data_IF_932239921324
#
_entry.id   IF_932239921324
#
_cell.length_a   1.000
_cell.length_b   1.000
_cell.length_c   1.000
_cell.angle_alpha   90.00
_cell.angle_beta   90.00
_cell.angle_gamma   90.00
#
_symmetry.space_group_name_H-M   'P 1'
#
loop_
_entity.id
_entity.type
_entity.pdbx_description
1 polymer ?
#
# COMPACT_ATOMS: atom_id res chain seq x y z
N UNK A 1 -25.27 -8.46 65.78
CA UNK A 1 -24.22 -8.34 64.47
C UNK A 1 -24.75 -8.88 63.37
N UNK A 2 -25.00 -7.76 62.35
CA UNK A 2 -25.78 -7.62 61.22
C UNK A 2 -25.07 -6.63 60.57
N UNK A 3 -23.52 -7.17 59.66
CA UNK A 3 -22.40 -6.69 58.83
C UNK A 3 -23.37 -5.90 57.64
N UNK A 4 -22.90 -4.34 57.42
CA UNK A 4 -22.99 -3.69 56.41
C UNK A 4 -22.03 -4.39 55.30
N UNK A 5 -22.45 -4.46 54.87
CA UNK A 5 -21.46 -4.44 53.25
C UNK A 5 -21.67 -3.40 52.44
N UNK A 6 -20.64 -2.93 52.45
CA UNK A 6 -20.42 -1.64 51.54
C UNK A 6 -19.78 -2.26 50.29
N UNK A 7 -20.60 -1.92 48.72
CA UNK A 7 -20.32 -2.49 47.96
C UNK A 7 -19.75 -1.46 47.16
N UNK A 8 -18.18 -0.92 47.26
CA UNK A 8 -17.16 0.17 46.65
C UNK A 8 -17.38 -0.35 45.12
N UNK A 9 -18.17 0.32 44.32
CA UNK A 9 -18.04 0.47 42.91
C UNK A 9 -16.17 0.97 42.27
N UNK A 10 -16.06 0.63 41.62
CA UNK A 10 -14.91 0.64 41.06
C UNK A 10 -14.75 1.19 40.25
N UNK A 11 -14.62 2.19 39.67
CA UNK A 11 -14.33 2.77 38.43
C UNK A 11 -13.26 2.53 37.78
N UNK A 12 -13.34 1.68 37.21
CA UNK A 12 -12.21 1.64 35.82
C UNK A 12 -11.83 2.39 34.90
N UNK A 13 -11.25 3.55 35.75
CA UNK A 13 -10.84 4.68 34.31
C UNK A 13 -10.18 4.10 33.18
N UNK A 14 -10.39 3.60 32.22
CA UNK A 14 -9.33 3.21 30.99
C UNK A 14 -8.36 4.01 31.10
N UNK A 15 -7.27 4.59 31.27
CA UNK A 15 -6.01 4.98 30.63
C UNK A 15 -5.77 4.52 29.29
N UNK A 16 -5.97 5.58 28.45
CA UNK A 16 -5.54 5.08 26.67
C UNK A 16 -3.77 4.81 27.20
N UNK A 17 -3.94 3.94 26.97
CA UNK A 17 -2.36 3.26 27.19
C UNK A 17 -1.58 4.07 25.55
N UNK A 18 -0.60 5.05 25.48
CA UNK A 18 -0.38 5.86 24.96
C UNK A 18 0.65 4.91 24.11
N UNK A 19 1.07 5.58 23.01
CA UNK A 19 2.24 5.11 21.88
C UNK A 19 3.21 5.07 22.47
N UNK A 20 3.64 5.64 23.46
CA UNK A 20 4.95 5.79 24.00
C UNK A 20 6.12 5.09 23.40
N UNK A 21 5.86 4.03 23.17
CA UNK A 21 6.93 3.19 22.81
C UNK A 21 6.81 2.82 21.17
N UNK A 22 6.11 3.48 20.52
CA UNK A 22 6.14 3.78 19.03
C UNK A 22 7.24 4.71 18.52
N UNK A 23 8.12 5.56 19.87
CA UNK A 23 8.76 6.21 19.40
C UNK A 23 8.70 7.84 17.99
N UNK A 24 7.12 8.18 18.47
CA UNK A 24 6.32 8.59 17.63
C UNK A 24 6.78 10.36 18.52
N UNK A 25 7.37 11.32 17.74
CA UNK A 25 7.31 12.60 18.65
C UNK A 25 6.58 13.55 17.96
N UNK A 26 5.77 14.22 18.80
CA UNK A 26 4.81 15.39 18.13
C UNK A 26 5.58 16.93 17.65
N UNK A 27 4.96 16.89 16.31
CA UNK A 27 5.41 18.12 15.48
C UNK A 27 4.80 18.32 14.30
N UNK A 28 5.57 19.32 13.44
CA UNK A 28 5.08 19.29 12.20
C UNK A 28 5.84 18.48 10.67
N UNK A 29 5.78 17.46 10.31
CA UNK A 29 6.10 16.69 9.47
C UNK A 29 6.66 17.77 8.13
N UNK A 30 7.53 17.57 8.02
CA UNK A 30 8.76 18.24 6.66
C UNK A 30 8.20 17.64 4.91
N UNK A 31 6.92 17.31 5.24
CA UNK A 31 6.54 16.27 3.82
C UNK A 31 6.80 17.12 2.67
N UNK A 32 7.61 16.69 1.29
CA UNK A 32 7.65 17.13 0.65
C UNK A 32 6.97 16.41 -0.82
N UNK A 33 6.61 15.07 -0.70
CA UNK A 33 5.51 14.51 -1.87
C UNK A 33 4.96 13.46 -0.58
N UNK A 34 4.02 12.72 -1.38
CA UNK A 34 3.28 11.89 -0.49
C UNK A 34 2.78 10.81 -2.00
N UNK A 35 3.02 9.85 -1.53
CA UNK A 35 2.62 8.68 -3.22
C UNK A 35 2.04 7.51 -2.91
N UNK A 36 2.98 6.87 -2.22
CA UNK A 36 2.29 5.41 -1.26
C UNK A 36 2.29 5.29 0.12
N UNK A 37 0.90 4.71 0.46
CA UNK A 37 0.39 4.51 1.61
C UNK A 37 0.45 3.08 2.23
N UNK A 38 0.52 2.71 3.74
CA UNK A 38 -0.05 1.91 3.97
C UNK A 38 -0.50 1.88 5.56
N UNK A 39 -1.29 0.77 6.27
CA UNK A 39 -1.43 1.46 7.29
C UNK A 39 -0.76 -0.40 8.20
N UNK A 40 -0.03 0.54 9.44
CA UNK A 40 0.54 -0.79 10.49
C UNK A 40 -0.70 -0.69 11.08
N UNK A 41 -0.31 -1.06 12.48
CA UNK A 41 -1.11 -1.18 14.01
C UNK A 41 -1.61 -0.01 14.35
N UNK A 42 -2.74 -0.36 15.19
CA UNK A 42 -3.29 0.62 15.86
C UNK A 42 -3.59 1.92 14.87
N UNK A 43 -3.56 2.02 13.85
CA UNK A 43 -4.26 3.43 13.06
C UNK A 43 -2.83 4.26 13.23
N UNK A 44 -1.30 3.52 12.65
CA UNK A 44 -0.38 3.74 12.03
C UNK A 44 -0.40 4.07 10.62
N UNK A 45 -0.35 5.73 10.16
CA UNK A 45 -0.34 5.73 8.62
C UNK A 45 1.08 5.88 8.03
N UNK A 46 1.59 4.85 7.28
CA UNK A 46 2.86 5.25 6.59
C UNK A 46 2.55 5.64 5.38
N UNK A 47 3.51 6.69 5.54
CA UNK A 47 3.29 7.32 4.12
C UNK A 47 5.06 7.83 3.47
N UNK A 48 4.65 7.20 2.31
CA UNK A 48 6.31 7.72 1.18
C UNK A 48 6.39 8.86 0.83
N UNK A 49 7.45 9.29 1.14
CA UNK A 49 7.87 10.66 -0.06
C UNK A 49 8.96 10.30 -0.33
N UNK A 50 8.74 10.34 -2.03
CA UNK A 50 10.03 9.96 -2.45
C UNK A 50 10.58 11.10 -2.96
N UNK A 51 10.20 12.55 -2.98
CA UNK A 51 10.39 13.84 -3.51
C UNK A 51 11.76 13.72 -1.94
N UNK A 52 11.12 13.72 -0.44
CA UNK A 52 12.37 14.33 0.26
C UNK A 52 12.91 13.17 0.69
N UNK A 53 12.83 11.89 -0.10
CA UNK A 53 13.54 10.71 -0.01
C UNK A 53 13.29 9.92 1.35
N UNK A 54 12.19 9.98 1.84
CA UNK A 54 11.89 9.53 3.08
C UNK A 54 10.25 8.41 3.35
N UNK A 55 10.34 7.67 4.58
CA UNK A 55 9.46 7.24 4.89
C UNK A 55 8.88 8.06 5.84
N UNK A 56 7.38 8.57 6.45
CA UNK A 56 6.91 8.96 7.41
C UNK A 56 5.93 7.83 7.92
N UNK A 57 5.72 8.22 9.41
CA UNK A 57 4.52 7.59 10.16
C UNK A 57 4.31 8.25 10.88
N UNK A 58 2.75 8.08 10.77
CA UNK A 58 1.72 9.42 11.89
C UNK A 58 0.83 8.39 12.18
N UNK A 59 1.33 9.18 13.82
CA UNK A 59 -0.22 8.67 14.44
C UNK A 59 -1.09 9.36 13.98
N UNK A 60 -2.58 8.55 13.60
CA UNK A 60 -3.85 9.17 12.91
C UNK A 60 -4.66 9.26 13.96
N UNK A 61 -4.84 8.85 15.58
CA UNK A 61 -5.41 8.72 16.38
C UNK A 61 -6.60 7.57 16.34
N UNK A 62 -7.06 7.32 15.00
CA UNK A 62 -8.12 6.61 14.34
C UNK A 62 -7.77 4.96 14.39
N UNK A 63 -8.39 4.53 15.71
CA UNK A 63 -8.15 3.36 16.24
C UNK A 63 -9.61 2.64 16.61
N UNK A 64 -10.42 3.22 16.55
CA UNK A 64 -11.77 2.57 16.89
C UNK A 64 -12.85 2.76 15.07
N UNK A 65 -13.69 1.42 15.19
CA UNK A 65 -14.75 1.27 14.22
C UNK A 65 -15.57 2.29 14.23
N UNK A 66 -16.14 3.05 13.21
CA UNK A 66 -16.69 4.34 12.70
C UNK A 66 -17.64 3.59 11.83
N UNK A 67 -18.13 2.65 11.47
CA UNK A 67 -19.25 2.14 10.86
C UNK A 67 -19.01 0.90 9.94
N UNK A 68 -19.93 0.47 9.36
CA UNK A 68 -19.90 -1.08 9.04
C UNK A 68 -20.58 -1.07 7.85
N UNK A 69 -21.68 0.08 7.14
CA UNK A 69 -22.08 0.30 6.08
C UNK A 69 -21.36 0.71 5.13
N UNK A 70 -21.06 0.34 3.74
CA UNK A 70 -20.76 0.16 2.33
C UNK A 70 -20.41 1.64 1.96
N UNK A 71 -19.18 2.18 1.99
CA UNK A 71 -18.74 3.79 1.21
C UNK A 71 -18.81 3.88 -0.16
N UNK A 72 -19.73 5.08 -0.58
CA UNK A 72 -19.87 5.11 -1.57
C UNK A 72 -19.52 6.66 -1.99
N UNK A 73 -18.79 7.30 -2.57
CA UNK A 73 -18.36 8.74 -2.70
C UNK A 73 -18.45 9.00 -4.23
N UNK A 74 -19.39 9.53 -5.00
CA UNK A 74 -19.19 10.46 -6.51
C UNK A 74 -18.14 11.39 -6.48
N UNK A 75 -17.37 11.66 -7.63
CA UNK A 75 -16.85 12.64 -7.78
C UNK A 75 -15.73 12.99 -6.36
N UNK A 76 -14.92 12.38 -5.88
CA UNK A 76 -14.29 12.48 -4.65
C UNK A 76 -13.17 13.27 -5.18
N UNK A 77 -12.47 13.82 -6.13
CA UNK A 77 -12.10 14.82 -6.32
C UNK A 77 -12.67 16.54 -6.20
N UNK A 78 -13.88 16.36 -6.47
CA UNK A 78 -14.25 17.49 -5.93
C UNK A 78 -14.14 17.96 -4.71
N UNK A 79 -14.54 16.59 -3.62
CA UNK A 79 -14.65 16.66 -2.17
C UNK A 79 -12.96 17.41 -1.42
N UNK A 80 -12.67 16.16 -2.31
CA UNK A 80 -10.75 16.75 -1.82
C UNK A 80 -10.84 18.28 -2.23
N UNK A 81 -11.41 18.78 -3.54
CA UNK A 81 -10.90 20.18 -3.68
C UNK A 81 -11.15 21.10 -2.88
N UNK A 82 -12.81 20.70 -2.48
CA UNK A 82 -13.57 21.45 -1.47
C UNK A 82 -12.64 21.54 -0.42
N UNK A 83 -12.37 20.47 0.33
CA UNK A 83 -11.66 20.60 1.37
C UNK A 83 -10.06 20.92 1.64
N UNK A 84 -9.89 20.90 0.53
CA UNK A 84 -8.62 21.82 0.23
C UNK A 84 -8.44 22.97 0.04
N UNK A 85 -9.55 23.63 -0.57
CA UNK A 85 -10.06 25.14 -0.99
C UNK A 85 -9.20 26.07 -2.40
N UNK A 86 -9.05 24.74 -3.04
CA UNK A 86 -8.96 24.55 -4.59
C UNK A 86 -9.81 24.26 -5.57
N UNK A 87 -9.80 23.86 -6.72
CA UNK A 87 -10.11 23.14 -8.26
C UNK A 87 -9.79 21.83 -8.08
N UNK A 88 -10.87 20.84 -8.99
CA UNK A 88 -10.81 19.60 -9.03
C UNK A 88 -10.33 19.45 -9.88
N UNK A 89 -9.18 20.37 -10.85
CA UNK A 89 -8.18 20.09 -11.66
C UNK A 89 -6.87 20.57 -11.06
N UNK A 90 -7.47 20.91 -9.80
CA UNK A 90 -5.99 20.75 -9.04
C UNK A 90 -5.29 19.95 -7.75
N UNK A 91 -6.25 18.86 -7.74
CA UNK A 91 -6.33 17.69 -7.06
C UNK A 91 -5.78 16.72 -8.40
N UNK A 92 -4.45 15.83 -7.82
CA UNK A 92 -4.31 14.70 -7.87
C UNK A 92 -4.35 13.34 -7.37
N UNK A 93 -5.03 12.55 -6.94
CA UNK A 93 -4.65 11.51 -6.23
C UNK A 93 -4.18 10.50 -6.27
N UNK A 94 -3.12 10.04 -5.82
CA UNK A 94 -1.76 9.63 -5.81
C UNK A 94 -1.94 7.83 -5.05
N UNK A 95 -2.71 7.81 -3.85
CA UNK A 95 -2.93 6.43 -3.40
C UNK A 95 -4.04 6.56 -2.55
N UNK A 96 -4.51 5.54 -2.54
CA UNK A 96 -5.97 5.33 -1.21
C UNK A 96 -6.03 3.88 -0.65
N UNK A 97 -5.45 4.39 1.16
CA UNK A 97 -5.90 3.02 1.92
C UNK A 97 -6.77 3.17 3.02
N UNK A 98 -7.30 2.08 3.34
CA UNK A 98 -8.45 1.98 4.15
C UNK A 98 -7.76 1.58 5.85
N UNK A 99 -8.25 2.18 6.63
CA UNK A 99 -7.49 1.83 8.06
C UNK A 99 -8.60 1.05 8.36
N UNK A 100 -7.79 -0.02 9.03
CA UNK A 100 -8.37 -1.30 9.42
C UNK A 100 -9.19 -1.90 10.83
N UNK A 101 -8.35 -0.30 11.53
CA UNK A 101 -9.11 -0.36 12.74
C UNK A 101 -10.81 0.36 12.77
N UNK A 102 -10.30 1.35 11.60
CA UNK A 102 -12.00 2.10 12.27
C UNK A 102 -12.46 2.00 10.70
N UNK A 103 -11.84 1.52 9.57
CA UNK A 103 -13.09 1.42 7.99
C UNK A 103 -13.13 3.02 7.15
N UNK A 104 -12.46 4.46 8.19
CA UNK A 104 -12.26 5.41 7.52
C UNK A 104 -11.15 5.25 6.08
N UNK A 105 -11.63 5.69 5.09
CA UNK A 105 -10.15 5.97 3.89
C UNK A 105 -9.15 7.35 4.46
N UNK A 106 -7.82 7.18 4.27
CA UNK A 106 -7.26 7.59 3.97
C UNK A 106 -6.61 8.23 2.30
N UNK A 107 -6.52 9.36 1.83
CA UNK A 107 -6.42 9.32 0.34
C UNK A 107 -4.88 10.30 0.47
N UNK A 108 -3.89 10.08 -0.23
CA UNK A 108 -2.46 11.05 -0.62
C UNK A 108 -2.98 11.41 -1.75
N UNK A 109 -2.30 12.89 -2.31
CA UNK A 109 -3.27 13.63 -3.32
C UNK A 109 -2.47 14.86 -3.07
N UNK A 110 -1.80 15.54 -4.77
CA UNK A 110 -1.37 16.63 -4.75
C UNK A 110 -2.45 17.78 -4.60
N UNK A 111 -2.28 18.71 -4.09
CA UNK A 111 -2.92 20.13 -4.03
C UNK A 111 -1.90 20.98 -5.28
N UNK A 112 -2.88 21.76 -6.10
CA UNK A 112 -1.93 22.84 -7.44
C UNK A 112 -1.72 21.88 -8.84
N UNK A 113 -1.27 22.61 -9.35
CA UNK A 113 -1.29 22.25 -10.72
C UNK A 113 0.51 21.70 -10.47
N UNK A 114 0.82 20.74 -11.85
CA UNK A 114 2.44 20.72 -11.94
C UNK A 114 2.74 19.56 -10.51
N UNK A 115 4.16 19.71 -9.97
CA UNK A 115 4.78 19.07 -8.86
C UNK A 115 3.58 19.18 -7.65
N UNK A 116 2.85 20.80 -7.32
CA UNK A 116 2.05 20.52 -6.40
C UNK A 116 2.66 20.49 -4.79
N UNK A 117 1.71 20.86 -3.90
CA UNK A 117 1.85 20.64 -2.18
C UNK A 117 1.25 18.88 -2.14
N UNK A 118 2.07 18.11 -1.33
CA UNK A 118 1.62 16.86 -0.92
C UNK A 118 0.14 17.46 0.12
N UNK A 119 -0.54 16.55 -0.26
CA UNK A 119 -1.89 16.33 0.85
C UNK A 119 -2.65 15.05 1.28
N UNK A 120 -2.76 15.11 2.71
CA UNK A 120 -3.21 13.90 3.48
C UNK A 120 -4.57 14.06 3.82
N UNK A 121 -5.34 13.20 2.88
CA UNK A 121 -7.23 13.43 3.50
C UNK A 121 -7.72 12.26 4.52
N UNK A 122 -8.77 12.70 5.17
CA UNK A 122 -9.17 11.14 6.01
C UNK A 122 -10.85 11.17 5.14
N UNK A 123 -11.30 9.80 4.68
CA UNK A 123 -12.57 10.38 4.30
C UNK A 123 -13.66 9.17 5.62
N UNK A 124 -14.17 10.09 5.90
CA UNK A 124 -15.32 9.23 7.46
C UNK A 124 -15.76 8.26 6.44
N UNK A 125 -16.92 7.09 6.95
CA UNK A 125 -17.55 6.35 6.83
C UNK A 125 -19.16 6.40 5.99
N UNK A 126 -19.17 8.28 6.56
CA UNK A 126 -20.54 8.85 6.17
C UNK A 126 -20.03 9.55 4.70
N UNK A 127 -19.24 9.69 4.19
CA UNK A 127 -18.55 10.26 2.97
C UNK A 127 -18.03 11.82 3.56
N UNK A 128 -17.67 12.13 4.62
CA UNK A 128 -17.25 13.42 4.88
C UNK A 128 -16.18 12.90 4.54
N UNK A 129 -15.05 14.44 3.90
CA UNK A 129 -13.94 15.07 3.73
C UNK A 129 -13.17 15.87 4.24
N UNK A 130 -11.93 15.29 4.97
CA UNK A 130 -11.03 16.24 5.88
C UNK A 130 -9.88 16.59 5.19
N UNK A 131 -9.25 17.83 5.48
CA UNK A 131 -7.77 17.66 5.25
C UNK A 131 -7.36 17.06 6.56
N UNK A 132 -6.06 15.89 6.93
CA UNK A 132 -5.35 15.69 7.95
C UNK A 132 -4.12 16.28 8.12
N UNK A 133 -4.79 17.43 9.43
CA UNK A 133 -3.98 18.16 10.48
C UNK A 133 -2.44 17.82 10.34
N UNK A 134 -1.42 18.09 9.88
CA UNK A 134 0.22 17.81 9.48
C UNK A 134 0.85 18.51 10.92
N UNK A 135 -0.05 19.62 11.20
CA UNK A 135 0.83 20.17 12.48
C UNK A 135 0.03 19.62 13.91
N UNK A 136 1.39 19.52 14.70
CA UNK A 136 1.27 19.14 16.21
C UNK A 136 0.85 17.53 16.28
N UNK A 137 0.94 16.84 14.76
CA UNK A 137 0.80 15.60 14.85
C UNK A 137 2.11 14.62 15.15
N UNK A 138 1.89 13.54 15.80
CA UNK A 138 2.98 12.72 16.40
C UNK A 138 3.17 11.63 15.19
N UNK A 139 4.19 11.76 14.97
CA UNK A 139 4.69 11.37 13.79
C UNK A 139 6.49 10.84 13.98
N UNK A 140 6.94 9.89 12.94
CA UNK A 140 8.66 9.53 12.88
C UNK A 140 8.84 9.58 11.52
N UNK A 141 10.12 9.85 10.95
CA UNK A 141 10.63 9.69 9.91
C UNK A 141 12.07 8.75 9.70
N UNK A 142 12.38 8.40 8.52
CA UNK A 142 13.20 7.60 8.26
C UNK A 142 13.62 8.00 6.78
N UNK A 143 14.70 8.63 6.63
CA UNK A 143 15.48 8.97 5.55
C UNK A 143 15.73 7.26 4.98
N UNK A 144 15.59 7.59 3.42
CA UNK A 144 15.85 6.21 2.70
C UNK A 144 16.82 6.34 1.92
N UNK A 145 18.37 5.55 2.26
CA UNK A 145 19.23 6.08 1.72
C UNK A 145 19.21 5.21 -0.03
N UNK A 146 20.02 5.87 -0.49
CA UNK A 146 20.26 6.01 -2.58
C UNK A 146 19.19 5.97 -3.09
N UNK A 147 17.90 6.64 -2.98
CA UNK A 147 16.87 7.20 -3.20
C UNK A 147 17.04 7.61 -4.83
N UNK A 148 16.59 7.17 -6.05
CA UNK A 148 16.75 7.11 -7.67
C UNK A 148 17.05 8.64 -7.96
N UNK A 149 17.75 9.22 -7.96
CA UNK A 149 17.68 10.85 -8.52
C UNK A 149 16.94 11.10 -10.11
N UNK A 150 16.77 10.70 -10.83
CA UNK A 150 16.94 10.68 -12.10
C UNK A 150 15.17 10.20 -12.40
N UNK A 151 14.65 9.15 -11.59
CA UNK A 151 13.52 8.67 -10.98
C UNK A 151 12.68 8.83 -10.00
N UNK A 152 13.31 10.41 -9.41
CA UNK A 152 13.20 10.44 -8.02
C UNK A 152 11.16 9.97 -7.42
N UNK A 153 10.40 9.95 -8.51
CA UNK A 153 8.80 9.61 -7.78
C UNK A 153 8.92 7.62 -7.80
N UNK A 154 9.80 7.16 -8.59
CA UNK A 154 10.14 5.64 -8.09
C UNK A 154 10.82 5.31 -7.13
N UNK A 155 11.30 5.89 -6.22
CA UNK A 155 12.28 5.46 -5.28
C UNK A 155 11.30 5.38 -4.22
N UNK A 156 9.74 5.43 -3.94
CA UNK A 156 8.54 4.75 -3.41
C UNK A 156 7.72 4.30 -4.35
N UNK A 157 8.03 3.32 -5.00
CA UNK A 157 6.13 3.03 -5.44
C UNK A 157 5.26 2.48 -4.44
N UNK A 158 6.19 1.31 -3.27
CA UNK A 158 4.98 0.57 -2.33
C UNK A 158 5.31 0.66 -1.37
N UNK A 159 4.67 0.42 -0.37
CA UNK A 159 4.92 0.28 1.15
C UNK A 159 3.81 -0.68 1.73
N UNK A 160 4.57 -1.34 2.36
CA UNK A 160 3.85 -2.32 3.63
C UNK A 160 4.49 -2.33 4.81
N UNK A 161 3.35 -3.09 6.06
CA UNK A 161 3.71 -3.30 7.80
C UNK A 161 3.34 -5.05 7.67
N UNK A 162 4.33 -5.00 7.88
CA UNK A 162 4.56 -6.56 8.49
C UNK A 162 5.64 -6.92 9.58
N UNK A 163 5.02 -7.62 10.74
CA UNK A 163 5.23 -7.99 12.02
C UNK A 163 6.12 -6.85 12.81
N UNK A 164 6.17 -5.86 12.99
CA UNK A 164 7.11 -4.73 13.47
C UNK A 164 8.32 -4.14 12.11
N UNK A 165 7.88 -4.55 10.76
CA UNK A 165 8.33 -3.90 9.94
C UNK A 165 8.01 -2.96 8.55
N UNK A 166 8.65 -2.20 8.52
CA UNK A 166 8.06 -1.94 6.79
C UNK A 166 8.82 -1.63 5.95
N UNK A 167 8.01 -2.52 4.91
CA UNK A 167 8.72 -3.15 3.56
C UNK A 167 8.24 -1.87 2.30
N UNK A 168 9.62 -1.40 1.95
CA UNK A 168 9.82 -0.07 1.36
C UNK A 168 10.30 -1.55 -0.23
N UNK A 169 9.33 -0.86 -1.56
CA UNK A 169 10.02 -1.39 -2.48
C UNK A 169 10.05 -0.02 -3.40
N UNK A 170 10.86 0.18 -4.15
CA UNK A 170 11.31 1.44 -5.09
C UNK A 170 12.89 1.17 -6.22
N UNK A 171 13.20 2.05 -6.63
CA UNK A 171 14.42 2.12 -7.46
C UNK A 171 15.02 3.36 -7.03
N UNK A 172 16.46 2.48 -6.77
CA UNK A 172 17.81 3.12 -6.31
C UNK A 172 18.80 3.34 -7.35
N UNK A 173 19.94 4.27 -7.05
CA UNK A 173 20.65 4.84 -7.83
C UNK A 173 21.61 3.60 -8.16
N UNK A 174 21.49 2.85 -7.77
CA UNK A 174 22.85 1.39 -7.75
C UNK A 174 22.67 0.65 -9.40
N UNK A 175 23.03 0.20 -9.66
CA UNK A 175 23.38 -0.71 -11.10
C UNK A 175 22.47 -1.58 -10.60
N UNK A 176 21.66 -2.48 -9.48
CA UNK A 176 20.47 -3.18 -9.13
C UNK A 176 19.80 -1.97 -8.44
N UNK A 177 18.98 -1.39 -9.76
CA UNK A 177 17.88 -0.17 -8.70
C UNK A 177 16.57 -0.57 -8.83
N UNK A 178 16.05 -1.55 -8.87
CA UNK A 178 15.16 -2.15 -8.36
C UNK A 178 15.35 -2.83 -6.76
N UNK A 179 15.17 -2.38 -5.75
CA UNK A 179 15.35 -2.43 -4.52
C UNK A 179 14.05 -2.68 -3.53
N UNK A 180 14.18 -3.84 -2.45
CA UNK A 180 13.52 -3.48 -1.48
C UNK A 180 14.23 -3.30 -0.13
N UNK A 181 13.59 -2.36 0.65
CA UNK A 181 14.05 -1.95 1.58
C UNK A 181 13.07 -2.84 2.98
N UNK A 182 14.23 -3.07 4.14
CA UNK A 182 13.26 -3.99 5.12
C UNK A 182 13.49 -3.05 6.40
N UNK A 183 12.74 -1.95 6.92
CA UNK A 183 13.16 -1.45 7.79
C UNK A 183 12.79 -1.50 9.07
N UNK A 184 12.83 -1.59 10.53
CA UNK A 184 12.14 -1.85 11.79
C UNK A 184 11.45 -0.80 11.95
N UNK A 185 10.19 -1.24 12.87
CA UNK A 185 9.63 0.37 13.33
C UNK A 185 9.62 -0.25 14.73
N UNK A 186 9.81 0.65 15.77
CA UNK A 186 10.19 2.31 15.28
C UNK A 186 11.41 2.73 14.74
N UNK A 187 11.24 3.66 13.89
CA UNK A 187 12.36 3.86 12.92
C UNK A 187 13.71 4.10 13.85
N UNK A 188 14.69 3.31 13.74
CA UNK A 188 16.00 4.27 13.59
C UNK A 188 16.87 4.86 12.53
N UNK A 189 17.04 3.68 11.75
CA UNK A 189 17.68 3.90 10.44
C UNK A 189 17.32 3.04 9.59
N UNK A 190 17.79 3.52 7.51
CA UNK A 190 16.84 2.26 6.81
C UNK A 190 18.67 2.10 6.04
N UNK A 191 18.81 0.92 6.39
CA UNK A 191 19.99 0.09 4.96
C UNK A 191 19.80 0.42 3.65
N UNK A 192 20.35 0.55 2.64
CA UNK A 192 20.61 -0.13 1.14
C UNK A 192 19.60 -0.76 0.65
N UNK A 193 18.65 -1.95 1.43
CA UNK A 193 17.64 -2.57 0.60
C UNK A 193 18.61 -3.73 0.25
N UNK A 194 17.82 -4.27 -0.07
CA UNK A 194 18.40 -5.45 -1.25
C UNK A 194 17.90 -5.34 -2.81
N UNK A 195 18.91 -5.57 -3.61
CA UNK A 195 18.44 -5.46 -5.14
C UNK A 195 17.89 -6.63 -5.33
N UNK A 196 16.91 -6.13 -6.37
CA UNK A 196 16.09 -7.52 -7.15
C UNK A 196 16.24 -7.34 -8.22
N UNK A 197 16.67 -9.51 -8.41
CA UNK A 197 16.69 -9.46 -9.92
C UNK A 197 15.54 -10.30 -10.42
N UNK A 198 14.85 -10.35 -11.44
CA UNK A 198 13.96 -10.88 -11.95
C UNK A 198 13.85 -11.59 -13.41
N UNK A 199 13.28 -12.55 -13.68
CA UNK A 199 13.21 -13.47 -15.16
C UNK A 199 11.58 -12.14 -16.08
N UNK A 200 12.27 -11.36 -16.56
CA UNK A 200 11.07 -10.51 -17.62
C UNK A 200 10.65 -11.54 -18.22
N UNK A 201 9.70 -12.33 -18.64
CA UNK A 201 9.11 -13.23 -19.37
C UNK A 201 9.07 -12.29 -20.77
N UNK A 202 8.53 -10.99 -21.16
CA UNK A 202 8.15 -10.34 -21.99
C UNK A 202 9.51 -10.13 -22.87
N UNK A 203 10.49 -9.97 -22.26
CA UNK A 203 11.83 -9.56 -22.76
C UNK A 203 12.68 -10.78 -23.12
N UNK A 204 12.13 -12.01 -22.32
CA UNK A 204 13.19 -13.06 -22.26
C UNK A 204 14.44 -12.68 -22.10
N UNK A 205 14.85 -12.12 -20.54
CA UNK A 205 16.00 -11.80 -20.33
C UNK A 205 15.79 -11.48 -18.61
N UNK A 206 16.71 -11.34 -17.94
CA UNK A 206 16.92 -11.37 -16.67
C UNK A 206 17.37 -9.75 -16.32
N UNK A 207 16.55 -8.69 -15.12
CA UNK A 207 16.48 -7.36 -15.41
C UNK A 207 16.85 -7.26 -13.87
N UNK A 208 17.28 -6.00 -14.09
CA UNK A 208 17.74 -5.51 -12.29
C UNK A 208 16.82 -3.98 -12.05
N UNK A 209 16.47 -3.57 -13.17
CA UNK A 209 16.11 -2.05 -13.35
C UNK A 209 14.53 -1.74 -13.50
N UNK A 210 13.92 -2.95 -13.17
CA UNK A 210 12.04 -3.15 -13.51
C UNK A 210 11.72 -2.69 -12.29
N UNK A 211 10.93 -1.43 -12.03
CA UNK A 211 10.24 -0.92 -10.93
C UNK A 211 9.49 -2.15 -10.79
N UNK A 212 9.73 -2.76 -9.23
CA UNK A 212 8.30 -3.35 -8.61
C UNK A 212 7.15 -1.85 -8.56
N UNK A 213 5.81 -2.27 -8.99
CA UNK A 213 4.77 -1.24 -9.31
C UNK A 213 3.74 -1.06 -8.21
N UNK A 214 3.49 -2.15 -7.56
CA UNK A 214 2.50 -2.49 -6.40
C UNK A 214 3.27 -4.36 -5.78
N UNK A 215 2.84 -4.21 -4.28
CA UNK A 215 3.34 -5.36 -4.11
C UNK A 215 2.30 -5.81 -2.88
N UNK A 216 2.21 -7.53 -2.15
CA UNK A 216 1.43 -7.76 -1.20
C UNK A 216 2.44 -8.58 -0.40
N UNK A 217 2.47 -8.69 0.76
CA UNK A 217 2.71 -9.63 1.75
C UNK A 217 2.02 -10.89 1.48
N UNK A 218 2.57 -11.99 1.64
CA UNK A 218 1.77 -13.30 1.88
C UNK A 218 2.51 -14.47 2.44
N UNK A 219 2.36 -15.51 2.99
CA UNK A 219 2.60 -16.17 3.86
C UNK A 219 2.33 -17.55 3.50
N UNK A 220 3.49 -17.95 3.13
CA UNK A 220 3.38 -19.58 2.17
C UNK A 220 4.21 -20.57 2.96
N UNK A 221 3.40 -21.58 3.53
CA UNK A 221 3.86 -22.01 4.73
C UNK A 221 3.85 -20.95 6.11
N UNK A 222 4.84 -21.10 7.03
CA UNK A 222 5.39 -20.03 7.73
C UNK A 222 6.02 -18.93 7.14
N UNK A 223 6.83 -19.34 6.30
CA UNK A 223 7.63 -18.23 5.18
C UNK A 223 6.92 -17.01 4.96
N UNK A 224 7.52 -15.90 5.47
CA UNK A 224 6.44 -14.31 4.99
C UNK A 224 7.64 -14.04 3.50
N UNK A 225 6.75 -13.75 2.53
CA UNK A 225 7.08 -13.71 1.08
C UNK A 225 6.13 -12.57 0.39
N UNK A 226 7.23 -11.88 -0.24
CA UNK A 226 6.91 -10.90 -1.19
C UNK A 226 5.84 -11.37 -2.21
N UNK A 227 4.80 -10.78 -2.53
CA UNK A 227 4.11 -11.35 -4.18
C UNK A 227 4.38 -10.08 -4.79
N UNK A 228 5.18 -9.33 -5.58
CA UNK A 228 5.20 -8.24 -6.57
C UNK A 228 5.18 -8.38 -8.15
N UNK A 229 4.37 -7.21 -8.22
CA UNK A 229 3.92 -7.13 -9.32
C UNK A 229 5.04 -6.20 -10.58
N UNK A 230 5.18 -6.55 -11.38
CA UNK A 230 6.33 -5.17 -12.18
C UNK A 230 5.19 -4.57 -13.67
N UNK A 231 6.00 -3.69 -13.92
CA UNK A 231 5.49 -2.88 -15.52
C UNK A 231 5.85 -4.37 -16.51
N UNK A 232 4.62 -4.74 -17.47
CA UNK A 232 4.33 -5.84 -18.35
C UNK A 232 3.75 -6.94 -17.41
N UNK A 233 3.49 -6.92 -15.86
CA UNK A 233 2.54 -7.68 -15.38
C UNK A 233 3.48 -9.11 -15.09
N UNK A 234 4.28 -8.74 -15.29
CA UNK A 234 5.15 -10.02 -14.28
C UNK A 234 4.77 -10.47 -12.68
N UNK A 235 4.59 -11.67 -11.77
CA UNK A 235 4.28 -12.20 -10.58
C UNK A 235 5.69 -12.57 -10.26
N UNK A 236 5.92 -12.03 -9.07
CA UNK A 236 7.57 -12.71 -8.72
C UNK A 236 7.27 -12.85 -7.43
N UNK A 237 7.76 -14.12 -6.35
CA UNK A 237 7.76 -14.29 -5.56
C UNK A 237 9.21 -14.16 -4.97
N UNK A 238 9.36 -13.67 -3.70
CA UNK A 238 10.59 -13.25 -2.98
C UNK A 238 10.40 -13.59 -1.50
N UNK A 239 11.43 -14.23 -1.36
CA UNK A 239 11.21 -14.46 0.47
C UNK A 239 11.70 -13.40 1.40
N UNK A 240 10.65 -12.70 2.20
CA UNK A 240 11.35 -11.73 3.02
C UNK A 240 12.90 -12.24 4.02
N UNK A 241 12.80 -13.09 4.15
CA UNK A 241 14.59 -13.60 4.70
C UNK A 241 15.64 -13.39 3.85
N UNK A 242 15.35 -13.56 2.42
CA UNK A 242 15.77 -12.80 1.56
C UNK A 242 16.66 -11.44 1.67
N UNK A 243 15.83 -10.42 2.06
CA UNK A 243 15.80 -9.37 1.95
C UNK A 243 16.89 -8.61 2.95
N UNK A 244 18.10 -9.19 2.76
CA UNK A 244 19.45 -8.51 4.31
C UNK A 244 19.61 -7.05 3.05
N UNK A 245 20.79 -6.48 4.23
CA UNK A 245 21.04 -5.17 3.26
C UNK A 245 22.30 -5.37 2.11
N UNK A 246 22.08 -4.67 1.34
CA UNK A 246 23.38 -5.11 0.62
C UNK A 246 23.42 -6.31 -0.41
N UNK A 247 22.33 -6.98 -0.55
CA UNK A 247 21.94 -8.69 -1.03
C UNK A 247 21.23 -8.47 -2.28
N UNK A 248 21.78 -9.19 -3.39
CA UNK A 248 21.82 -9.30 -4.86
C UNK A 248 20.69 -10.45 -4.54
N UNK A 249 19.01 -10.22 -4.69
CA UNK A 249 18.31 -11.59 -4.49
C UNK A 249 17.37 -11.80 -5.21
N UNK A 250 17.17 -13.03 -5.83
CA UNK A 250 16.75 -13.53 -7.58
C UNK A 250 15.20 -14.00 -6.78
N UNK A 251 14.18 -12.94 -7.60
CA UNK A 251 13.01 -13.01 -7.22
C UNK A 251 12.79 -14.22 -8.47
N UNK A 252 12.00 -15.28 -7.74
CA UNK A 252 10.99 -16.16 -8.61
C UNK A 252 9.73 -15.49 -9.23
N UNK A 253 9.87 -15.44 -11.06
CA UNK A 253 9.01 -15.07 -11.72
C UNK A 253 8.09 -16.74 -11.58
N UNK A 254 6.77 -15.98 -11.21
CA UNK A 254 5.81 -17.22 -11.00
C UNK A 254 4.84 -17.22 -11.77
N UNK A 255 4.70 -15.92 -12.58
CA UNK A 255 3.35 -15.90 -13.80
C UNK A 255 3.58 -14.75 -14.33
N UNK A 256 3.23 -14.42 -15.18
CA UNK A 256 2.96 -13.60 -16.47
C UNK A 256 1.85 -13.72 -16.90
N UNK A 257 1.45 -11.97 -16.15
CA UNK A 257 -0.26 -12.42 -16.48
C UNK A 257 -0.75 -10.87 -17.71
N UNK A 258 0.22 -11.41 -18.67
CA UNK A 258 -0.14 -10.44 -20.02
C UNK A 258 0.88 -8.94 -20.07
N UNK A 259 1.38 -8.68 -21.20
CA UNK A 259 2.27 -7.66 -21.83
C UNK A 259 1.77 -6.09 -21.77
N UNK A 260 2.27 -5.14 -22.12
CA UNK A 260 1.93 -4.25 -22.15
C UNK A 260 0.66 -3.34 -21.58
N UNK A 261 1.10 -3.54 -20.38
CA UNK A 261 0.54 -2.73 -19.43
C UNK A 261 1.36 -2.80 -17.99
N UNK A 262 0.70 -2.45 -16.74
CA UNK A 262 1.17 -1.56 -15.61
C UNK A 262 -0.07 -2.30 -14.75
N UNK A 263 0.76 -3.08 -13.75
CA UNK A 263 -0.19 -2.62 -12.28
C UNK A 263 -0.30 -2.00 -11.18
N UNK A 264 -1.67 -1.75 -11.05
CA UNK A 264 -2.09 -0.54 -10.21
C UNK A 264 -1.62 -0.50 -8.63
N UNK A 265 -2.35 -1.66 -8.32
CA UNK A 265 -2.27 -2.03 -6.76
C UNK A 265 -3.13 -3.20 -6.52
N UNK A 266 -2.86 -4.01 -5.42
CA UNK A 266 -2.99 -4.86 -5.27
C UNK A 266 -3.26 -5.45 -3.70
N UNK A 267 -4.47 -6.15 -3.31
CA UNK A 267 -5.12 -7.13 -2.09
C UNK A 267 -4.47 -8.50 -2.02
N UNK A 268 -4.65 -8.74 -1.01
CA UNK A 268 -4.95 -10.03 -0.13
C UNK A 268 -5.98 -10.32 0.26
N UNK A 269 -7.25 -11.12 0.19
CA UNK A 269 -8.05 -10.96 0.35
C UNK A 269 -8.38 -12.60 0.69
N UNK A 270 -9.35 -12.93 1.54
CA UNK A 270 -10.20 -15.13 1.32
C UNK A 270 -11.17 -14.85 1.34
N UNK A 271 -11.62 -15.78 0.48
CA UNK A 271 -13.35 -15.96 0.10
C UNK A 271 -13.26 -17.55 -0.18
N UNK A 272 -14.46 -17.98 0.65
CA UNK A 272 -14.58 -19.46 0.96
C UNK A 272 -13.39 -20.33 0.82
N UNK A 273 -13.09 -20.07 2.25
CA UNK A 273 -11.47 -21.14 2.62
C UNK A 273 -10.58 -20.64 1.32
N UNK A 274 -10.30 -20.26 0.90
CA UNK A 274 -9.21 -19.62 -0.13
C UNK A 274 -8.93 -18.59 -0.33
N UNK A 275 -7.64 -17.91 -0.48
CA UNK A 275 -7.06 -16.88 -0.63
C UNK A 275 -6.48 -16.57 -2.28
N UNK A 276 -7.27 -14.85 -2.23
CA UNK A 276 -6.76 -14.69 -3.65
C UNK A 276 -6.13 -13.07 -3.46
N UNK A 277 -5.21 -12.85 -4.81
CA UNK A 277 -4.71 -11.62 -5.20
C UNK A 277 -5.74 -11.08 -5.44
N UNK A 278 -6.20 -10.01 -5.42
CA UNK A 278 -7.19 -9.06 -6.36
C UNK A 278 -6.27 -7.62 -6.66
N UNK A 279 -5.90 -7.44 -7.75
CA UNK A 279 -5.25 -6.73 -8.57
C UNK A 279 -5.85 -5.54 -9.93
N UNK A 280 -5.45 -4.23 -9.35
CA UNK A 280 -6.01 -3.25 -10.66
C UNK A 280 -5.16 -3.79 -11.38
N UNK A 281 -5.24 -3.26 -12.42
CA UNK A 281 -4.29 -3.05 -14.09
C UNK A 281 -4.56 -1.94 -15.11
N UNK A 282 -3.87 -1.36 -15.27
CA UNK A 282 -4.08 0.00 -16.45
C UNK A 282 -4.15 -0.49 -17.63
N UNK A 283 -4.40 -1.49 -18.32
CA UNK A 283 -5.12 -2.06 -19.46
C UNK A 283 -5.61 -3.84 -19.65
N UNK A 284 -5.85 -4.42 -18.41
CA UNK A 284 -6.43 -5.59 -18.04
C UNK A 284 -7.79 -5.51 -17.47
N UNK A 285 -8.04 -4.43 -16.88
CA UNK A 285 -9.34 -4.01 -15.57
C UNK A 285 -8.84 -5.06 -14.19
N UNK A 286 -9.43 -5.64 -13.63
CA UNK A 286 -8.96 -6.32 -12.73
C UNK A 286 -9.20 -7.56 -12.75
N UNK A 287 -7.83 -7.94 -12.28
CA UNK A 287 -7.60 -9.16 -11.98
C UNK A 287 -7.39 -10.30 -10.64
N UNK A 288 -8.23 -11.55 -10.50
CA UNK A 288 -7.98 -12.36 -9.34
C UNK A 288 -7.30 -13.73 -10.14
N UNK A 289 -6.09 -13.19 -8.88
CA UNK A 289 -5.24 -14.29 -9.20
C UNK A 289 -5.20 -15.03 -7.77
N UNK A 290 -5.75 -16.98 -7.79
CA UNK A 290 -5.72 -17.46 -6.88
C UNK A 290 -4.11 -18.06 -6.09
N UNK A 291 -4.18 -18.12 -4.84
CA UNK A 291 -2.69 -18.11 -4.55
C UNK A 291 -2.30 -19.49 -4.36
N UNK A 292 -3.23 -20.81 -4.86
CA UNK A 292 -3.28 -22.02 -4.52
C UNK A 292 -1.84 -22.37 -5.94
N UNK A 293 -0.98 -23.42 -4.97
CA UNK A 293 0.31 -23.00 -5.75
C UNK A 293 1.03 -22.47 -6.33
N UNK A 294 1.12 -21.08 -5.01
CA UNK A 294 2.28 -20.14 -5.48
C UNK A 294 3.62 -20.82 -4.52
N UNK A 295 3.39 -21.47 -3.74
CA UNK A 295 4.60 -22.54 -2.98
C UNK A 295 5.18 -22.79 -4.23
N UNK A 296 4.79 -23.80 -5.31
CA UNK A 296 5.02 -24.86 -6.06
C UNK A 296 5.05 -24.48 -7.25
N UNK A 297 4.60 -22.72 -7.70
CA UNK A 297 5.12 -22.64 -8.81
C UNK A 297 6.28 -22.72 -9.92
N UNK A 298 6.88 -23.10 -11.20
CA UNK A 298 7.54 -23.19 -11.49
C UNK A 298 8.39 -21.65 -12.04
N UNK A 299 9.65 -21.56 -12.20
CA UNK A 299 9.86 -20.61 -12.09
C UNK A 299 10.03 -19.95 -13.49
N UNK A 300 9.75 -18.91 -14.28
CA UNK A 300 9.40 -18.93 -15.69
C UNK A 300 10.72 -18.23 -15.87
N UNK A 301 11.89 -18.60 -16.65
CA UNK A 301 13.20 -18.87 -17.20
C UNK A 301 13.30 -18.70 -18.72
N UNK A 302 12.44 -18.73 -19.60
CA UNK A 302 12.60 -18.86 -20.63
C UNK A 302 11.55 -17.89 -21.14
N UNK A 303 11.32 -17.30 -22.41
CA UNK A 303 10.21 -16.07 -23.03
C UNK A 303 9.23 -17.00 -23.35
N UNK A 304 8.26 -16.77 -22.50
CA UNK A 304 6.66 -17.72 -23.01
C UNK A 304 6.21 -17.31 -24.28
N UNK A 305 5.28 -18.38 -24.90
CA UNK A 305 5.29 -18.77 -26.13
C UNK A 305 3.69 -17.93 -26.27
N UNK A 306 3.28 -17.44 -25.48
CA UNK A 306 2.23 -16.80 -25.62
C UNK A 306 2.20 -15.70 -24.59
N UNK A 307 1.17 -14.62 -24.19
CA UNK A 307 1.17 -13.58 -23.54
C UNK A 307 1.20 -13.83 -21.88
N UNK A 308 0.89 -15.26 -21.47
CA UNK A 308 0.75 -15.67 -20.43
C UNK A 308 1.30 -16.78 -19.93
N UNK A 309 1.97 -16.94 -18.58
CA UNK A 309 2.19 -18.03 -17.98
C UNK A 309 2.39 -18.51 -16.71
N UNK A 310 2.37 -19.11 -16.20
CA UNK A 310 2.52 -19.85 -15.07
C UNK A 310 1.19 -19.21 -14.44
N UNK A 311 1.23 -19.20 -13.22
CA UNK A 311 -0.39 -18.78 -12.31
C UNK A 311 -0.86 -18.48 -13.63
N UNK A 312 -2.39 -18.71 -13.11
CA UNK A 312 -3.73 -18.12 -14.26
C UNK A 312 -4.37 -17.00 -13.33
N UNK A 313 -5.00 -16.68 -13.64
CA UNK A 313 -5.97 -15.17 -13.18
C UNK A 313 -7.44 -14.90 -14.23
N UNK A 314 -8.15 -15.13 -13.73
CA UNK A 314 -9.66 -14.41 -13.90
C UNK A 314 -9.70 -13.00 -13.92
N UNK A 315 -9.85 -12.38 -15.07
CA UNK A 315 -10.34 -10.94 -15.49
C UNK A 315 -12.07 -11.09 -14.97
N UNK A 316 -11.87 -9.99 -13.65
CA UNK A 316 -13.12 -9.30 -13.15
C UNK A 316 -14.13 -8.30 -13.92
N UNK A 317 -14.71 -8.79 -15.12
CA UNK A 317 -15.18 -7.75 -16.06
C UNK A 317 -15.73 -6.71 -15.70
N UNK A 318 -16.70 -7.01 -14.40
CA UNK A 318 -17.77 -5.95 -13.54
C UNK A 318 -17.15 -4.62 -13.10
N UNK A 319 -15.66 -4.99 -13.10
CA UNK A 319 -14.61 -4.04 -12.05
C UNK A 319 -13.56 -3.15 -13.41
N UNK A 320 -14.09 -2.46 -14.33
CA UNK A 320 -13.72 -1.86 -15.37
C UNK A 320 -12.99 -0.51 -14.66
N UNK A 321 -12.23 0.34 -15.17
CA UNK A 321 -11.29 1.27 -14.52
C UNK A 321 -11.12 1.82 -13.34
N UNK A 322 -10.74 0.82 -12.45
CA UNK A 322 -10.17 0.89 -10.97
C UNK A 322 -8.42 1.38 -11.34
N UNK A 323 -8.64 2.18 -10.18
CA UNK A 323 -6.97 2.81 -10.26
C UNK A 323 -6.45 2.26 -8.94
N UNK A 324 -7.08 2.27 -8.11
CA UNK A 324 -6.33 1.74 -6.48
C UNK A 324 -7.46 0.71 -5.84
N UNK A 325 -7.03 0.09 -5.04
CA UNK A 325 -8.03 -0.82 -4.40
C UNK A 325 -7.61 -0.73 -3.34
N UNK A 326 -8.42 -1.08 -1.95
CA UNK A 326 -7.85 -1.66 -0.70
C UNK A 326 -9.25 -2.51 0.10
N UNK A 327 -8.74 -3.22 0.69
CA UNK A 327 -10.14 -4.21 1.79
C UNK A 327 -10.61 -2.90 2.59
N UNK A 328 -12.25 -2.99 2.43
CA UNK A 328 -13.09 -1.90 3.56
C UNK A 328 -12.77 -3.15 4.80
N UNK A 329 -13.76 -3.88 4.64
CA UNK A 329 -13.70 -5.45 5.52
C UNK A 329 -13.20 -6.51 4.98
N UNK A 330 -13.40 -7.57 5.70
CA UNK A 330 -13.15 -9.56 5.03
C UNK A 330 -14.09 -9.54 4.22
N UNK A 331 -15.24 -8.73 3.74
CA UNK A 331 -16.07 -8.76 2.79
C UNK A 331 -16.34 -8.19 1.47
N UNK A 332 -15.69 -6.97 1.51
CA UNK A 332 -15.43 -5.75 0.57
C UNK A 332 -14.32 -4.94 0.60
N UNK A 333 -13.95 -4.81 -0.70
CA UNK A 333 -12.92 -3.93 -1.38
C UNK A 333 -13.70 -2.18 -1.86
N UNK A 334 -12.60 -2.01 -1.18
CA UNK A 334 -12.85 0.05 -1.49
C UNK A 334 -11.85 -0.25 -2.94
N UNK A 335 -12.88 0.91 -3.60
CA UNK A 335 -11.89 1.21 -5.14
C UNK A 335 -12.08 1.80 -5.51
N UNK A 336 -11.50 2.92 -5.98
CA UNK A 336 -11.06 4.33 -6.05
C UNK A 336 -11.19 3.85 -7.64
N UNK A 337 -12.22 4.63 -8.65
CA UNK A 337 -12.82 3.94 -9.83
C UNK A 337 -12.50 5.38 -10.54
N UNK A 338 -11.64 5.44 -11.85
CA UNK A 338 -12.12 6.52 -12.98
C UNK A 338 -13.26 6.77 -13.67
N UNK A 339 -13.89 8.12 -13.56
CA UNK A 339 -15.35 8.37 -13.87
C UNK A 339 -14.93 9.71 -14.92
N UNK A 340 -14.63 9.46 -16.23
CA UNK A 340 -14.46 10.58 -17.21
C UNK A 340 -13.17 11.34 -17.07
N UNK A 341 -13.22 12.51 -16.20
CA UNK A 341 -11.97 12.96 -15.68
C UNK A 341 -11.34 13.49 -14.08
N UNK A 342 -12.70 12.64 -13.66
CA UNK A 342 -12.85 12.63 -12.13
C UNK A 342 -12.80 11.36 -11.57
N UNK A 343 -12.91 10.73 -10.09
CA UNK A 343 -12.81 9.22 -9.72
C UNK A 343 -14.04 9.02 -8.91
N UNK A 344 -14.40 8.31 -8.24
CA UNK A 344 -15.26 7.93 -7.65
C UNK A 344 -14.93 6.95 -6.31
N UNK A 345 -15.11 6.82 -5.16
CA UNK A 345 -14.84 5.94 -4.43
C UNK A 345 -16.30 5.24 -4.12
N UNK A 346 -15.65 3.39 -4.48
CA UNK A 346 -17.14 2.63 -4.67
C UNK A 346 -16.27 1.60 -4.04
N UNK A 347 -17.19 0.88 -2.95
CA UNK A 347 -17.63 -0.36 -1.97
C UNK A 347 -18.40 -1.97 -3.05
N UNK A 348 -17.38 -2.71 -2.91
CA UNK A 348 -17.82 -4.09 -3.91
C UNK A 348 -17.66 -4.82 -2.94
N UNK A 349 -19.00 -6.21 -3.31
CA UNK A 349 -18.14 -7.24 -2.81
C UNK A 349 -16.66 -7.73 -2.85
N UNK A 350 -16.05 -8.68 -2.59
CA UNK A 350 -14.74 -9.14 -2.52
C UNK A 350 -15.24 -10.15 -3.73
N UNK A 351 -14.71 -10.61 -4.94
CA UNK A 351 -15.14 -11.59 -6.12
C UNK A 351 -14.76 -12.95 -5.62
#
# INVERSE_FOLDING_TARGET
MRTKLLVTALVLASAAVGRADDGLTKGTPDLKSVTALAFGPKGLLLAGDPTGGAIFAFDTGDTKPTGDKPLNVEKIDAKIAAALGVTDKEVKITDVKVNPASGNVYISATRGTGAGDPALLKVARDGTVSAVALKDLAFSKVAIPNANDKQRTESITSIAFVNGKVIVAGLSNEEFASTLRVIPFPFKDADKGAGIKIFHGAHGKLETNAPIRTFVTYKIGEDDNILAAYTCTPLVKIPVSDLKAGAKVNGTTIAELGNRNRPLDMIVYTKDGKDYILMANSARGVMKVPTEGVDKAEAITARPAGETAGLKYESIKELANVMQLDKLDDGHALLLVKNGNLHDLKTVPLP
#
